data_IF_598091855675
#
_entry.id   IF_598091855675
#
_cell.length_a   1.000
_cell.length_b   1.000
_cell.length_c   1.000
_cell.angle_alpha   90.00
_cell.angle_beta   90.00
_cell.angle_gamma   90.00
#
_symmetry.space_group_name_H-M   'P 1'
#
loop_
_entity.id
_entity.type
_entity.pdbx_description
1 polymer ?
#
# COMPACT_ATOMS: atom_id res chain seq x y z
N UNK A 1 -30.61 -20.73 5.12
CA UNK A 1 -29.62 -19.85 4.34
C UNK A 1 -28.54 -19.81 4.73
N UNK A 2 -27.51 -20.68 4.14
CA UNK A 2 -25.95 -20.38 4.70
C UNK A 2 -25.64 -19.08 4.01
N UNK A 3 -25.42 -17.91 5.16
CA UNK A 3 -23.89 -17.06 4.80
C UNK A 3 -22.93 -17.30 3.79
N UNK A 4 -23.20 -17.98 2.51
CA UNK A 4 -21.57 -18.11 2.06
C UNK A 4 -21.22 -16.28 2.51
N UNK A 5 -19.76 -16.77 2.99
CA UNK A 5 -18.96 -15.27 2.88
C UNK A 5 -18.43 -14.91 1.65
N UNK A 6 -18.78 -13.97 0.96
CA UNK A 6 -18.48 -13.41 -0.45
C UNK A 6 -16.82 -13.43 -0.35
N UNK A 7 -16.45 -14.31 -1.08
CA UNK A 7 -14.90 -14.25 -1.33
C UNK A 7 -14.60 -13.28 -2.14
N UNK A 8 -13.93 -11.84 -1.06
CA UNK A 8 -13.35 -10.79 -1.99
C UNK A 8 -12.03 -10.36 -2.68
N UNK A 9 -12.20 -10.52 -4.08
CA UNK A 9 -11.16 -10.36 -5.23
C UNK A 9 -10.60 -9.04 -4.87
N UNK A 10 -9.34 -8.80 -4.85
CA UNK A 10 -8.52 -7.36 -4.83
C UNK A 10 -7.43 -7.76 -6.14
N UNK A 11 -7.34 -6.48 -6.91
CA UNK A 11 -7.15 -6.72 -8.11
C UNK A 11 -5.53 -5.38 -8.13
N UNK A 12 -4.51 -5.99 -7.99
CA UNK A 12 -2.95 -4.77 -8.15
C UNK A 12 -3.10 -3.98 -9.57
N UNK A 13 -3.11 -2.81 -9.73
CA UNK A 13 -2.94 -2.52 -11.16
C UNK A 13 -1.67 -1.41 -11.05
N UNK A 14 -1.22 -0.78 -12.18
CA UNK A 14 -0.50 -0.48 -12.66
C UNK A 14 -0.52 0.53 -13.44
N UNK A 15 -2.14 1.15 -14.06
CA UNK A 15 -2.55 2.14 -14.90
C UNK A 15 -3.63 2.47 -15.07
N UNK A 16 -4.08 3.68 -15.24
CA UNK A 16 -5.49 3.85 -15.14
C UNK A 16 -6.36 3.26 -15.72
N UNK A 17 -5.54 2.31 -17.04
CA UNK A 17 -6.47 1.10 -18.00
C UNK A 17 -6.67 0.06 -17.21
N UNK A 18 -5.54 0.03 -16.43
CA UNK A 18 -5.74 -1.75 -15.76
C UNK A 18 -6.88 -1.40 -14.56
N UNK A 19 -7.03 -0.39 -13.92
CA UNK A 19 -7.58 0.14 -12.98
C UNK A 19 -9.37 0.18 -13.34
N UNK A 20 -9.37 0.39 -14.81
CA UNK A 20 -10.97 0.48 -15.41
C UNK A 20 -11.13 -0.90 -15.62
N UNK A 21 -10.10 -1.61 -16.29
CA UNK A 21 -10.19 -2.90 -16.76
C UNK A 21 -10.76 -4.13 -15.49
N UNK A 22 -10.08 -4.00 -14.39
CA UNK A 22 -10.76 -4.46 -12.83
C UNK A 22 -11.69 -4.24 -12.08
N UNK A 23 -12.14 -3.12 -12.50
CA UNK A 23 -13.87 -2.51 -11.96
C UNK A 23 -14.38 -2.90 -12.99
N UNK A 24 -14.41 -3.43 -14.18
CA UNK A 24 -15.53 -3.47 -15.17
C UNK A 24 -15.73 -4.85 -15.29
N UNK A 25 -14.25 -6.02 -14.56
CA UNK A 25 -14.49 -7.02 -14.60
C UNK A 25 -15.03 -7.44 -13.10
N UNK A 26 -15.64 -6.77 -12.04
CA UNK A 26 -16.22 -6.87 -10.63
C UNK A 26 -15.49 -7.20 -9.93
N UNK A 27 -13.57 -6.48 -9.99
CA UNK A 27 -13.13 -6.24 -8.60
C UNK A 27 -13.54 -5.74 -7.26
N UNK A 28 -13.54 -6.27 -6.49
CA UNK A 28 -13.99 -5.33 -5.31
C UNK A 28 -13.40 -4.53 -5.07
N UNK A 29 -12.08 -4.78 -5.02
CA UNK A 29 -10.63 -3.32 -4.72
C UNK A 29 -9.51 -3.91 -5.29
N UNK A 30 -8.90 -2.35 -5.51
CA UNK A 30 -8.08 -2.51 -6.42
C UNK A 30 -7.07 -2.09 -5.37
N UNK A 31 -5.62 -2.46 -5.82
CA UNK A 31 -4.21 -2.02 -5.33
C UNK A 31 -3.38 -1.36 -6.37
N UNK A 32 -2.80 0.27 -5.87
CA UNK A 32 -2.01 0.85 -7.41
C UNK A 32 -0.88 0.62 -6.81
N UNK A 33 0.38 -0.58 -7.81
CA UNK A 33 1.51 -0.40 -8.08
C UNK A 33 2.23 0.39 -8.84
N UNK A 34 3.45 0.19 -8.70
CA UNK A 34 4.45 0.75 -9.90
C UNK A 34 5.20 -0.56 -9.69
N UNK A 35 6.01 -0.83 -10.97
CA UNK A 35 6.53 -1.90 -11.01
C UNK A 35 6.00 -3.25 -10.64
N UNK A 36 4.97 -3.42 -11.13
CA UNK A 36 4.45 -4.92 -10.62
C UNK A 36 5.21 -5.72 -10.54
N UNK A 37 5.92 -6.33 -12.37
CA UNK A 37 6.87 -7.60 -12.72
C UNK A 37 8.12 -7.47 -11.92
N UNK A 38 8.38 -6.50 -11.32
CA UNK A 38 9.58 -6.49 -10.65
C UNK A 38 9.77 -7.13 -9.25
N UNK A 39 8.90 -8.05 -8.90
CA UNK A 39 9.12 -8.41 -8.29
C UNK A 39 8.07 -7.87 -6.50
N UNK A 40 6.87 -7.98 -7.13
CA UNK A 40 5.46 -7.49 -6.28
C UNK A 40 5.05 -5.91 -6.46
N UNK A 41 5.88 -5.36 -6.91
CA UNK A 41 5.59 -4.00 -6.68
C UNK A 41 6.12 -3.01 -6.04
N UNK A 42 5.96 -2.17 -6.39
CA UNK A 42 6.70 -0.55 -5.40
C UNK A 42 5.72 0.54 -5.59
N UNK A 43 5.96 1.86 -4.79
CA UNK A 43 5.39 2.75 -4.55
C UNK A 43 4.99 3.26 -5.71
N UNK A 44 3.71 3.44 -6.38
CA UNK A 44 2.89 4.33 -7.64
C UNK A 44 3.60 5.43 -7.89
N UNK A 45 3.15 6.27 -8.82
CA UNK A 45 3.64 7.81 -8.97
C UNK A 45 2.65 8.33 -8.51
N UNK A 46 2.89 9.91 -7.79
CA UNK A 46 1.38 10.39 -7.53
C UNK A 46 0.58 11.21 -8.38
N UNK A 47 1.16 10.85 -9.52
CA UNK A 47 -0.28 11.05 -10.84
C UNK A 47 -0.74 10.08 -11.39
N UNK A 48 -0.51 8.79 -10.62
CA UNK A 48 -1.41 7.97 -10.87
C UNK A 48 -2.24 7.82 -9.83
N UNK A 49 -1.66 8.02 -8.36
CA UNK A 49 -2.96 8.00 -7.06
C UNK A 49 -3.78 9.14 -7.66
N UNK A 50 -3.00 10.16 -8.13
CA UNK A 50 -4.39 11.43 -8.50
C UNK A 50 -5.78 10.80 -9.36
N UNK A 51 -5.04 10.38 -10.30
CA UNK A 51 -5.91 9.36 -11.27
C UNK A 51 -7.13 8.81 -10.67
N UNK A 52 -6.39 7.70 -9.84
CA UNK A 52 -7.56 6.32 -9.62
C UNK A 52 -7.31 6.55 -8.33
N UNK A 53 -7.38 7.57 -7.16
CA UNK A 53 -7.55 7.65 -5.59
C UNK A 53 -8.37 6.57 -5.10
N UNK A 54 -7.22 5.11 -5.01
CA UNK A 54 -7.24 3.79 -4.53
C UNK A 54 -6.13 3.81 -3.45
N UNK A 55 -6.60 2.42 -2.81
CA UNK A 55 -5.37 1.78 -1.94
C UNK A 55 -4.26 2.19 -2.75
N UNK A 56 -2.62 2.01 -2.32
CA UNK A 56 -2.02 2.04 -2.82
C UNK A 56 -0.60 1.17 -1.86
N UNK A 57 0.54 0.43 -2.71
CA UNK A 57 1.98 0.02 -2.25
C UNK A 57 2.78 1.35 -1.94
N UNK A 58 3.12 1.09 -0.55
CA UNK A 58 4.42 1.52 0.03
C UNK A 58 5.39 1.40 0.71
N UNK A 59 6.17 0.94 -0.83
CA UNK A 59 7.08 0.18 -1.11
C UNK A 59 8.52 0.90 -1.80
N UNK A 60 9.39 1.72 -0.94
CA UNK A 60 10.69 2.50 -1.73
C UNK A 60 11.60 2.00 -2.84
N UNK A 61 11.54 0.26 -3.01
CA UNK A 61 12.67 -0.52 -3.63
C UNK A 61 11.96 -1.54 -3.51
N UNK A 62 12.69 -2.39 -4.40
CA UNK A 62 12.46 -4.08 -4.63
C UNK A 62 13.49 -5.09 -4.32
N UNK A 63 13.66 -5.82 -3.74
CA UNK A 63 14.19 -6.80 -3.34
C UNK A 63 13.14 -7.17 -2.02
N UNK A 64 13.88 -7.23 -0.75
CA UNK A 64 13.57 -7.74 0.86
C UNK A 64 12.67 -6.39 1.28
N UNK A 65 12.02 -6.24 2.55
CA UNK A 65 11.48 -6.23 3.14
C UNK A 65 12.48 -4.91 4.70
N UNK A 66 13.84 -5.23 4.49
CA UNK A 66 14.64 -4.68 5.59
C UNK A 66 15.01 -3.32 5.32
N UNK A 67 14.30 -2.18 5.69
CA UNK A 67 14.35 -1.36 5.39
C UNK A 67 15.69 -0.51 6.35
N UNK A 68 16.98 0.48 5.83
CA UNK A 68 17.07 1.09 6.41
C UNK A 68 16.34 2.25 6.85
N UNK A 69 16.85 3.40 8.03
CA UNK A 69 16.53 4.68 8.73
C UNK A 69 15.84 5.01 7.45
N UNK A 70 16.82 5.15 6.60
CA UNK A 70 16.68 6.70 5.41
C UNK A 70 15.70 6.26 4.29
N UNK A 71 15.33 4.91 4.32
CA UNK A 71 14.33 4.25 3.78
C UNK A 71 12.80 4.42 4.22
N UNK A 72 12.63 4.11 5.34
CA UNK A 72 12.00 4.14 6.44
C UNK A 72 11.27 5.37 6.71
N UNK A 73 12.19 6.64 6.45
CA UNK A 73 11.84 8.28 5.95
C UNK A 73 11.27 8.64 5.14
N UNK A 74 11.83 7.99 4.13
CA UNK A 74 11.02 7.64 2.71
C UNK A 74 9.82 7.17 2.73
N UNK A 75 9.87 6.08 2.87
CA UNK A 75 8.37 5.69 2.94
C UNK A 75 7.17 6.31 4.22
N UNK A 76 7.86 7.04 5.09
CA UNK A 76 7.21 7.98 5.66
C UNK A 76 6.47 9.23 5.04
N UNK A 77 7.47 9.81 4.32
CA UNK A 77 7.02 10.95 3.51
C UNK A 77 6.11 10.30 2.36
N UNK A 78 6.02 9.45 1.58
CA UNK A 78 4.90 8.77 0.90
C UNK A 78 4.11 8.55 1.26
N UNK A 79 3.63 8.00 2.55
CA UNK A 79 2.51 8.22 3.20
C UNK A 79 2.03 9.59 3.37
N UNK A 80 2.46 10.63 4.15
CA UNK A 80 2.41 11.52 4.33
C UNK A 80 2.22 12.39 2.93
N UNK A 81 2.56 12.29 1.53
CA UNK A 81 1.83 12.71 0.37
C UNK A 81 0.69 12.07 -0.12
N UNK A 82 0.65 11.01 -0.07
CA UNK A 82 -0.14 9.96 -0.92
C UNK A 82 -1.49 10.93 0.27
N UNK A 83 -1.53 11.06 1.40
CA UNK A 83 -2.46 11.08 2.44
C UNK A 83 -3.10 12.28 1.78
N UNK A 84 -2.84 13.28 2.06
CA UNK A 84 -2.57 14.92 1.55
C UNK A 84 -3.94 14.87 0.16
N UNK A 85 -3.19 13.66 -0.49
CA UNK A 85 -3.77 13.73 -2.29
C UNK A 85 -4.75 12.44 -2.04
N UNK A 86 -4.70 11.93 -0.91
CA UNK A 86 -6.82 11.10 -0.61
C UNK A 86 -6.33 9.97 -1.24
N UNK A 87 -5.43 9.00 -0.85
CA UNK A 87 -5.20 7.60 -0.89
C UNK A 87 -6.07 7.37 -0.07
N UNK A 88 -6.61 6.24 -0.11
CA UNK A 88 -7.88 5.32 0.18
C UNK A 88 -7.32 4.01 1.42
N UNK A 89 -6.00 4.03 1.51
CA UNK A 89 -5.43 3.43 2.37
C UNK A 89 -4.41 3.07 2.17
N UNK A 90 -3.30 2.54 2.75
CA UNK A 90 -1.68 1.93 2.38
C UNK A 90 -1.78 0.53 2.22
N UNK A 91 -0.52 -0.03 1.90
CA UNK A 91 0.29 -1.41 1.41
C UNK A 91 1.35 -0.82 2.12
N UNK A 92 1.96 -2.05 3.01
CA UNK A 92 3.12 -1.42 2.96
C UNK A 92 3.73 -2.94 4.62
N UNK A 93 4.99 -3.33 4.29
CA UNK A 93 5.59 -4.41 4.83
C UNK A 93 7.18 -4.00 5.38
N UNK A 94 7.31 -4.33 6.09
CA UNK A 94 8.87 -4.05 7.38
C UNK A 94 9.06 -5.52 7.74
N UNK A 95 10.46 -5.86 7.77
CA UNK A 95 10.76 -7.15 8.27
C UNK A 95 12.37 -6.75 8.75
N UNK A 96 12.50 -7.58 10.24
CA UNK A 96 13.95 -7.35 10.68
C UNK A 96 15.21 -8.53 9.92
N UNK A 97 16.00 -8.51 10.81
CA UNK A 97 17.07 -9.08 10.23
C UNK A 97 16.69 -10.66 10.21
N UNK A 98 16.20 -10.74 11.20
CA UNK A 98 15.34 -12.60 11.08
C UNK A 98 13.91 -12.76 10.05
N UNK A 99 13.48 -11.90 9.37
CA UNK A 99 12.26 -12.28 8.72
C UNK A 99 11.27 -11.98 9.52
N UNK A 100 11.04 -11.50 10.67
CA UNK A 100 10.04 -11.11 11.63
C UNK A 100 9.51 -9.71 11.03
N UNK A 101 7.96 -10.05 10.91
CA UNK A 101 7.35 -8.37 11.10
C UNK A 101 7.67 -7.51 11.78
N UNK A 102 8.86 -6.22 11.60
CA UNK A 102 9.40 -5.32 12.09
C UNK A 102 7.80 -4.58 13.13
N UNK A 103 7.87 -5.17 14.63
CA UNK A 103 6.35 -4.52 15.04
C UNK A 103 7.07 -3.12 15.65
N UNK A 104 7.97 -3.14 16.18
CA UNK A 104 8.80 -1.94 16.67
C UNK A 104 8.78 -0.55 15.33
N UNK A 105 9.23 -0.52 14.62
CA UNK A 105 9.29 0.11 13.71
C UNK A 105 7.81 0.83 12.84
N UNK A 106 6.79 -0.49 12.88
CA UNK A 106 5.66 -0.03 12.57
C UNK A 106 4.65 0.34 14.06
N UNK A 107 5.46 0.10 15.06
CA UNK A 107 4.17 0.76 16.12
C UNK A 107 4.87 2.36 16.82
N UNK A 108 6.21 2.49 16.32
CA UNK A 108 6.68 3.09 16.90
C UNK A 108 6.86 4.24 16.06
N UNK A 109 6.85 4.45 14.92
CA UNK A 109 6.74 5.37 13.61
C UNK A 109 5.78 5.11 12.78
N UNK A 110 5.11 4.17 12.28
CA UNK A 110 3.79 4.33 11.70
C UNK A 110 2.44 4.31 12.50
N UNK A 111 2.27 3.48 13.82
CA UNK A 111 1.20 4.11 14.36
C UNK A 111 1.36 5.47 15.45
N UNK A 112 2.26 6.23 15.39
CA UNK A 112 2.42 7.91 15.67
C UNK A 112 1.91 8.24 14.60
N UNK A 113 2.17 7.74 13.46
CA UNK A 113 1.28 8.35 12.29
C UNK A 113 0.00 8.22 12.43
N UNK A 114 -0.55 6.98 12.39
CA UNK A 114 -2.51 6.95 12.68
C UNK A 114 -2.90 7.21 13.89
N UNK A 115 -2.13 8.22 14.78
CA UNK A 115 -2.77 8.98 15.62
C UNK A 115 -2.74 10.49 14.98
N UNK A 116 -1.58 10.86 14.39
CA UNK A 116 -1.66 12.40 14.22
C UNK A 116 -2.46 13.08 12.96
N UNK A 117 -2.91 12.33 12.07
CA UNK A 117 -3.92 12.74 11.02
C UNK A 117 -5.08 12.21 10.54
N UNK A 118 -5.67 11.22 12.00
CA UNK A 118 -6.85 11.02 11.78
C UNK A 118 -7.40 9.81 9.96
N UNK A 119 -7.29 8.82 11.09
CA UNK A 119 -8.58 7.49 10.08
C UNK A 119 -7.93 6.72 9.07
N UNK A 120 -6.82 6.98 8.49
CA UNK A 120 -6.03 6.54 7.31
C UNK A 120 -5.60 4.83 7.77
N UNK A 121 -6.46 3.78 7.02
CA UNK A 121 -5.90 2.69 7.42
C UNK A 121 -5.21 2.08 6.66
N UNK A 122 -4.10 1.12 7.37
CA UNK A 122 -3.11 0.21 7.18
C UNK A 122 -4.56 -1.17 6.76
N UNK A 123 -4.74 -1.02 5.30
CA UNK A 123 -5.47 -2.35 4.42
C UNK A 123 -4.53 -3.49 4.88
N UNK A 124 -3.28 -3.63 4.23
CA UNK A 124 -3.09 -4.54 4.67
C UNK A 124 -1.15 -4.46 4.80
N UNK A 125 -0.75 -5.78 5.20
CA UNK A 125 0.83 -5.57 5.64
C UNK A 125 0.74 -6.72 4.35
N UNK A 126 2.35 -6.74 4.22
CA UNK A 126 3.04 -7.68 2.74
C UNK A 126 4.27 -8.42 3.72
#
# INVERSE_FOLDING_TARGET
MALVSSIIIEVCVDSVQSAINAAQAGADRLELCANLALGGGTTPSLGLLKAVQMAAMIRPRTGDFLYSDSEIDVILEDIRIFKEYGVRGIVVGILDKDGRVDVDQLSTRLFHWKVMLGGLGINKLI
#
